data_IF_490670066707
#
_entry.id   IF_490670066707
#
_cell.length_a   1.000
_cell.length_b   1.000
_cell.length_c   1.000
_cell.angle_alpha   90.00
_cell.angle_beta   90.00
_cell.angle_gamma   90.00
#
_symmetry.space_group_name_H-M   'P 1'
#
loop_
_entity.id
_entity.type
_entity.pdbx_description
1 polymer ?
#
# COMPACT_ATOMS: atom_id res chain seq x y z
N UNK A 1 -8.52 -1.56 4.37
CA UNK A 1 -8.19 -0.08 3.89
C UNK A 1 -9.51 0.94 4.27
N UNK A 2 -10.66 0.70 4.06
CA UNK A 2 -11.64 1.03 3.33
C UNK A 2 -11.99 1.34 5.02
N UNK A 3 -11.39 0.73 6.12
CA UNK A 3 -11.89 1.19 7.83
C UNK A 3 -10.93 2.01 8.06
N UNK A 4 -9.61 2.45 7.65
CA UNK A 4 -8.59 3.15 7.48
C UNK A 4 -9.18 4.75 7.33
N UNK A 5 -9.89 4.64 5.84
CA UNK A 5 -10.30 5.57 5.08
C UNK A 5 -11.87 6.71 6.37
N UNK A 6 -12.35 5.45 6.10
CA UNK A 6 -13.72 5.65 7.42
C UNK A 6 -13.19 6.58 8.43
N UNK A 7 -12.26 6.02 8.70
CA UNK A 7 -11.78 6.71 10.29
C UNK A 7 -10.85 8.28 9.49
N UNK A 8 -10.37 8.02 8.76
CA UNK A 8 -10.01 9.50 7.36
C UNK A 8 -10.71 10.67 7.66
N UNK A 9 -11.80 9.84 7.15
CA UNK A 9 -12.52 10.44 6.88
C UNK A 9 -13.77 11.93 8.22
N UNK A 10 -13.76 10.68 8.95
CA UNK A 10 -14.26 11.67 10.32
C UNK A 10 -13.43 12.38 10.66
N UNK A 11 -11.84 12.21 10.54
CA UNK A 11 -10.48 12.77 11.03
C UNK A 11 -10.91 14.45 10.43
N UNK A 12 -11.29 14.36 9.09
CA UNK A 12 -11.13 15.32 8.13
C UNK A 12 -12.39 16.09 8.81
N UNK A 13 -13.17 15.71 8.84
CA UNK A 13 -14.33 16.01 8.55
C UNK A 13 -15.27 16.67 9.97
N UNK A 14 -14.85 15.86 11.20
CA UNK A 14 -15.22 16.15 12.04
C UNK A 14 -13.73 16.83 13.28
N UNK A 15 -13.20 16.43 13.28
CA UNK A 15 -12.05 16.71 14.39
C UNK A 15 -11.06 17.99 14.15
N UNK A 16 -10.62 17.59 13.05
CA UNK A 16 -9.72 18.76 12.45
C UNK A 16 -9.93 20.05 12.55
N UNK A 17 -11.15 20.46 11.95
CA UNK A 17 -11.65 22.02 11.92
C UNK A 17 -12.13 22.40 13.40
N UNK A 18 -12.55 21.10 13.92
CA UNK A 18 -12.81 21.65 15.44
C UNK A 18 -11.48 21.95 16.24
N UNK A 19 -10.22 21.42 15.94
CA UNK A 19 -9.39 22.09 16.55
C UNK A 19 -8.68 23.56 15.94
N UNK A 20 -8.61 23.07 14.83
CA UNK A 20 -7.67 24.43 13.90
C UNK A 20 -8.33 25.51 13.12
N UNK A 21 -9.74 25.39 12.78
CA UNK A 21 -10.70 25.75 11.83
C UNK A 21 -10.77 25.15 10.25
N UNK A 22 -11.88 25.16 9.96
CA UNK A 22 -11.97 24.41 8.67
C UNK A 22 -10.79 25.27 7.80
N UNK A 23 -10.58 26.49 6.87
CA UNK A 23 -9.55 26.70 6.23
C UNK A 23 -8.34 26.37 6.72
N UNK A 24 -7.62 26.12 8.03
CA UNK A 24 -6.12 25.57 8.51
C UNK A 24 -6.21 24.21 8.55
N UNK A 25 -7.29 23.13 8.54
CA UNK A 25 -7.93 21.99 8.50
C UNK A 25 -7.34 21.23 7.22
N UNK A 26 -8.03 21.94 6.17
CA UNK A 26 -8.12 21.71 4.64
C UNK A 26 -6.71 22.00 4.10
N UNK A 27 -5.98 23.08 4.56
CA UNK A 27 -4.45 23.09 4.62
C UNK A 27 -3.81 22.21 5.03
N UNK A 28 -3.90 22.15 6.24
CA UNK A 28 -3.33 20.52 6.84
C UNK A 28 -2.96 19.76 6.49
N UNK A 29 -4.25 19.15 5.45
CA UNK A 29 -4.84 17.93 5.09
C UNK A 29 -4.05 18.03 3.38
N UNK A 30 -4.29 18.93 3.18
CA UNK A 30 -3.53 19.00 1.49
C UNK A 30 -1.83 19.11 1.39
N UNK A 31 -1.63 19.63 2.82
CA UNK A 31 0.08 19.87 2.88
C UNK A 31 0.69 18.65 3.64
N UNK A 32 0.06 17.85 4.00
CA UNK A 32 0.94 16.46 4.51
C UNK A 32 0.96 15.65 3.63
N UNK A 33 1.84 14.53 3.97
CA UNK A 33 2.08 13.59 3.37
C UNK A 33 1.54 12.16 3.77
N UNK A 34 1.22 11.56 2.74
CA UNK A 34 0.58 10.32 2.99
C UNK A 34 1.22 9.09 2.93
N UNK A 35 1.38 8.16 3.57
CA UNK A 35 2.35 6.98 3.60
C UNK A 35 1.16 5.52 3.55
N UNK A 36 1.54 5.37 2.37
CA UNK A 36 0.12 3.89 1.97
C UNK A 36 1.41 2.63 1.80
N UNK A 37 1.19 1.80 2.67
CA UNK A 37 1.64 0.58 2.78
C UNK A 37 0.08 -0.65 2.31
N UNK A 38 0.29 -1.32 1.54
CA UNK A 38 -1.10 -1.99 1.46
C UNK A 38 -0.90 -3.49 0.34
N UNK A 39 -1.26 -4.23 0.54
CA UNK A 39 -1.63 -5.50 -0.46
C UNK A 39 -0.86 -6.92 -0.11
N UNK A 40 0.13 -6.98 0.67
CA UNK A 40 1.08 -7.86 1.25
C UNK A 40 0.37 -9.13 2.18
N UNK A 41 -0.88 -8.85 2.44
CA UNK A 41 -1.70 -9.54 3.05
C UNK A 41 -2.66 -10.18 2.10
N UNK A 42 -3.24 -9.84 0.83
CA UNK A 42 -3.65 -9.90 -0.38
C UNK A 42 -3.13 -11.23 -1.08
N UNK A 43 -1.82 -10.02 -1.37
CA UNK A 43 -0.94 -11.04 -2.52
C UNK A 43 -0.13 -12.71 -1.91
N UNK A 44 -0.22 -12.75 -0.36
CA UNK A 44 0.57 -13.76 0.42
C UNK A 44 -0.16 -14.83 0.72
N UNK A 45 -1.16 -14.70 1.12
CA UNK A 45 -2.27 -15.31 1.82
C UNK A 45 -3.12 -16.21 1.05
N UNK A 46 -3.13 -15.73 -0.46
CA UNK A 46 -3.76 -16.31 -1.52
C UNK A 46 -3.08 -16.99 -2.42
N UNK A 47 -2.64 -18.43 -1.65
CA UNK A 47 -2.18 -19.56 -2.50
C UNK A 47 -2.29 -19.68 -3.96
N UNK A 48 -3.80 -19.89 -4.22
CA UNK A 48 -4.31 -19.45 -5.08
C UNK A 48 -4.28 -18.69 -6.46
N UNK A 49 -3.57 -17.60 -6.11
CA UNK A 49 -3.21 -16.51 -7.31
C UNK A 49 -1.57 -16.42 -7.06
N UNK A 50 -0.81 -16.63 -6.56
CA UNK A 50 0.37 -16.75 -6.74
C UNK A 50 0.84 -16.10 -8.52
N UNK A 51 0.93 -14.75 -8.67
CA UNK A 51 1.78 -14.65 -10.05
C UNK A 51 0.42 -14.36 -11.26
N UNK A 52 -0.67 -14.15 -10.55
CA UNK A 52 -2.10 -14.11 -11.61
C UNK A 52 -1.71 -12.66 -11.97
N UNK A 53 -1.92 -12.19 -13.70
CA UNK A 53 -1.80 -11.41 -13.76
C UNK A 53 -2.84 -10.52 -13.43
N UNK A 54 -4.69 -11.22 -13.52
CA UNK A 54 -5.57 -10.74 -13.60
C UNK A 54 -5.60 -9.78 -11.91
N UNK A 55 -5.32 -11.07 -10.96
CA UNK A 55 -5.59 -11.21 -9.67
C UNK A 55 -5.14 -9.41 -9.04
N UNK A 56 -3.58 -9.60 -9.59
CA UNK A 56 -2.88 -8.16 -9.60
C UNK A 56 -3.47 -7.07 -10.17
N UNK A 57 -4.47 -7.03 -11.40
CA UNK A 57 -4.99 -5.78 -11.91
C UNK A 57 -5.97 -5.83 -11.40
N UNK A 58 -7.12 -6.73 -10.94
CA UNK A 58 -7.94 -6.22 -9.59
C UNK A 58 -7.36 -5.86 -8.72
N UNK A 59 -6.60 -6.12 -7.78
CA UNK A 59 -6.09 -5.34 -6.75
C UNK A 59 -5.66 -3.56 -7.16
N UNK A 60 -4.76 -3.48 -8.11
CA UNK A 60 -4.57 -2.28 -8.37
C UNK A 60 -5.86 -1.33 -8.78
N UNK A 61 -6.98 -1.77 -9.57
CA UNK A 61 -7.92 -1.14 -9.24
C UNK A 61 -9.01 -0.97 -8.05
N UNK A 62 -9.13 -1.41 -7.50
CA UNK A 62 -9.16 -1.61 -6.13
C UNK A 62 -8.41 -0.36 -4.95
N UNK A 63 -7.23 -0.47 -5.09
CA UNK A 63 -6.19 0.46 -4.49
C UNK A 63 -6.39 2.03 -5.36
N UNK A 64 -6.57 1.98 -6.77
CA UNK A 64 -7.38 3.09 -7.67
C UNK A 64 -8.54 3.65 -7.08
N UNK A 65 -9.57 3.34 -6.62
CA UNK A 65 -10.72 3.17 -5.80
C UNK A 65 -10.67 4.10 -5.16
N UNK A 66 -9.33 3.48 -3.35
CA UNK A 66 -9.71 4.09 -2.23
C UNK A 66 -8.36 5.26 -2.58
N UNK A 67 -7.68 5.48 -3.46
CA UNK A 67 -6.83 6.84 -3.60
C UNK A 67 -7.55 7.25 -3.96
N UNK A 68 -8.80 7.37 -4.94
CA UNK A 68 -9.84 8.47 -5.90
C UNK A 68 -10.50 9.21 -4.28
N UNK A 69 -10.66 8.16 -3.04
CA UNK A 69 -11.26 8.58 -2.35
C UNK A 69 -10.71 9.00 -1.54
N UNK A 70 -9.39 8.95 -1.08
CA UNK A 70 -8.64 9.82 -0.44
C UNK A 70 -8.39 11.13 -1.07
N UNK A 71 -7.89 11.26 -1.65
CA UNK A 71 -8.10 12.43 -2.46
C UNK A 71 -9.10 13.24 -2.71
N UNK A 72 -10.52 12.77 -2.92
CA UNK A 72 -11.93 13.34 -3.04
C UNK A 72 -11.69 13.98 -1.38
N UNK A 73 -11.36 13.37 -0.64
CA UNK A 73 -10.94 13.80 1.01
C UNK A 73 -9.78 15.14 1.48
N UNK A 74 -9.20 15.57 0.21
CA UNK A 74 -8.47 16.17 0.90
C UNK A 74 -7.19 15.87 0.22
N UNK A 75 -6.49 14.91 0.66
CA UNK A 75 -5.20 14.42 0.21
C UNK A 75 -4.49 14.50 -0.93
N UNK A 76 -3.32 14.83 -0.87
CA UNK A 76 -2.42 15.29 -2.51
C UNK A 76 -1.22 14.73 -2.04
N UNK A 77 -0.37 14.22 -1.56
CA UNK A 77 0.62 14.21 -1.38
C UNK A 77 0.91 12.73 -0.68
N UNK A 78 1.22 11.94 -1.98
CA UNK A 78 0.92 10.01 -1.27
C UNK A 78 3.02 9.35 -1.50
N UNK A 79 3.02 8.89 -0.76
CA UNK A 79 3.76 8.42 -0.56
C UNK A 79 3.68 6.55 -0.88
N UNK A 80 4.29 5.78 -2.03
CA UNK A 80 3.08 4.39 -2.16
C UNK A 80 4.18 3.56 -1.87
N UNK A 81 4.26 2.47 -1.05
CA UNK A 81 5.22 1.20 -1.17
C UNK A 81 4.26 0.10 -2.35
N UNK A 82 5.74 -0.25 -2.74
CA UNK A 82 5.17 -1.54 -3.44
C UNK A 82 5.32 -3.03 -2.63
N UNK A 83 4.47 -3.71 -2.66
CA UNK A 83 4.74 -5.34 -1.92
C UNK A 83 5.82 -5.69 -2.38
N UNK A 84 6.59 -5.96 -1.47
CA UNK A 84 7.99 -6.52 -1.87
C UNK A 84 8.48 -8.11 -2.51
N UNK A 85 9.31 -8.32 -3.18
CA UNK A 85 9.61 -9.43 -3.34
C UNK A 85 9.05 -10.84 -2.40
N UNK A 86 8.55 -11.87 -2.93
CA UNK A 86 8.20 -12.86 -2.16
C UNK A 86 9.42 -13.61 -1.10
N UNK A 87 10.38 -13.88 -1.92
CA UNK A 87 11.72 -13.94 -1.62
C UNK A 87 11.97 -12.84 -0.31
N UNK A 88 11.34 -11.89 -0.02
CA UNK A 88 11.84 -11.21 1.23
C UNK A 88 10.96 -11.45 2.84
N UNK A 89 9.87 -12.86 2.86
CA UNK A 89 8.94 -13.00 3.69
C UNK A 89 9.79 -14.37 4.43
N UNK A 90 11.09 -14.18 5.68
CA UNK A 90 11.52 -15.13 6.51
C UNK A 90 10.59 -16.55 6.33
N UNK A 91 9.15 -16.38 6.38
CA UNK A 91 8.47 -17.31 6.56
C UNK A 91 7.52 -18.07 5.69
N UNK A 92 8.65 -17.74 4.36
CA UNK A 92 8.44 -18.08 3.26
C UNK A 92 9.98 -19.09 2.37
N UNK A 93 10.98 -17.71 3.22
CA UNK A 93 12.66 -18.28 2.88
C UNK A 93 12.55 -19.65 3.38
N UNK A 94 11.91 -20.30 5.11
CA UNK A 94 13.00 -20.57 5.83
C UNK A 94 12.17 -22.11 5.61
N UNK A 95 10.98 -22.20 4.63
CA UNK A 95 10.31 -23.43 4.36
C UNK A 95 10.99 -24.17 2.65
N UNK A 96 11.27 -23.23 2.35
CA UNK A 96 12.26 -24.16 1.35
C UNK A 96 13.80 -24.52 1.41
N UNK A 97 13.27 -26.07 1.55
CA UNK A 97 14.70 -26.12 1.21
C UNK A 97 15.28 -26.47 -0.79
N UNK A 98 16.59 -25.83 -0.75
CA UNK A 98 17.13 -25.43 -1.90
C UNK A 98 17.51 -26.90 -2.77
N UNK A 99 16.28 -26.73 -3.36
CA UNK A 99 16.12 -28.52 -4.78
C UNK A 99 16.76 -27.63 -5.58
N UNK A 100 18.11 -28.13 -6.56
CA UNK A 100 18.45 -27.71 -7.58
C UNK A 100 18.03 -26.73 -8.64
N UNK A 101 18.30 -26.12 -9.63
CA UNK A 101 17.64 -25.78 -10.84
C UNK A 101 15.88 -25.27 -10.64
N UNK A 102 16.06 -24.10 -9.55
CA UNK A 102 14.77 -23.98 -9.66
C UNK A 102 14.62 -22.32 -10.36
N UNK A 103 13.26 -22.18 -11.12
CA UNK A 103 13.12 -20.79 -11.43
C UNK A 103 12.90 -20.02 -10.08
N UNK A 104 13.75 -18.83 -10.27
CA UNK A 104 14.44 -18.10 -8.84
C UNK A 104 12.99 -17.99 -7.90
N UNK A 105 13.34 -18.09 -6.91
CA UNK A 105 12.26 -16.94 -6.06
C UNK A 105 13.39 -15.29 -5.86
N UNK A 106 12.43 -14.26 -6.72
CA UNK A 106 13.34 -13.47 -6.75
C UNK A 106 13.78 -13.29 -5.45
N UNK A 107 15.15 -13.24 -5.42
CA UNK A 107 16.35 -12.86 -3.98
C UNK A 107 15.79 -11.70 -3.71
N UNK A 108 15.60 -11.07 -2.37
CA UNK A 108 15.84 -10.02 -2.06
C UNK A 108 17.02 -9.17 -2.65
N UNK A 109 16.75 -8.95 -3.51
CA UNK A 109 17.71 -7.39 -4.37
C UNK A 109 17.02 -6.08 -3.55
N UNK A 110 17.88 -5.59 -2.81
CA UNK A 110 17.29 -4.05 -2.17
C UNK A 110 17.80 -3.11 -3.62
N UNK A 111 16.27 -2.29 -3.87
CA UNK A 111 17.09 -1.84 -4.81
C UNK A 111 18.09 -1.29 -5.00
N UNK A 112 18.89 -1.06 -5.89
CA UNK A 112 20.06 -0.45 -6.06
C UNK A 112 20.09 1.06 -5.71
N UNK A 113 20.95 1.98 -4.96
CA UNK A 113 20.83 3.20 -4.51
C UNK A 113 20.44 4.35 -5.85
N UNK A 114 20.23 3.83 -7.11
CA UNK A 114 20.07 4.61 -8.27
C UNK A 114 18.53 4.60 -8.69
N UNK A 115 17.60 5.12 -8.05
CA UNK A 115 15.77 5.22 -8.77
C UNK A 115 15.46 6.13 -7.83
N UNK A 116 16.17 7.39 -7.62
CA UNK A 116 15.02 8.49 -7.32
C UNK A 116 15.46 9.64 -8.27
#
# INVERSE_FOLDING_TARGET
>A
MDEQIRGFERTVKEILPKGLGEEAAEKHVSESLFFLSSGVNDHFKNNTFRGSRKFASYLINEFKIRLQILHSLGARKFFVNNVPPVGCFPSVNLRSKPIGIVEAIKPCMLPSKHQW
#
